data_IF_453637022116
#
_entry.id   IF_453637022116
#
_cell.length_a   1.000
_cell.length_b   1.000
_cell.length_c   1.000
_cell.angle_alpha   90.00
_cell.angle_beta   90.00
_cell.angle_gamma   90.00
#
_symmetry.space_group_name_H-M   'P 1'
#
loop_
_entity.id
_entity.type
_entity.pdbx_description
1 polymer ?
#
# COMPACT_ATOMS: atom_id res chain seq x y z
N UNK A 1 -1.69 -4.85 12.21
CA UNK A 1 -2.41 -4.65 11.62
C UNK A 1 -2.93 -3.24 11.91
N UNK A 2 -3.29 -2.50 10.94
CA UNK A 2 -3.49 -0.60 10.69
C UNK A 2 -4.39 -0.39 11.36
N UNK A 3 -4.72 0.61 12.32
CA UNK A 3 -5.95 0.95 12.63
C UNK A 3 -6.36 2.00 11.97
N UNK A 4 -8.11 1.42 10.62
CA UNK A 4 -8.54 1.96 9.93
C UNK A 4 -9.04 3.23 10.99
N UNK A 5 -9.44 4.53 9.79
CA UNK A 5 -10.43 5.40 10.31
C UNK A 5 -12.18 5.00 10.72
N UNK A 6 -12.48 5.17 11.38
CA UNK A 6 -14.01 4.70 11.91
C UNK A 6 -15.04 5.22 10.89
N UNK A 7 -14.61 5.79 10.12
CA UNK A 7 -15.29 6.47 8.59
C UNK A 7 -14.59 6.80 7.33
N UNK A 8 -14.07 5.26 6.95
CA UNK A 8 -13.62 5.42 5.15
C UNK A 8 -14.31 4.70 4.41
N UNK A 9 -14.20 5.28 3.06
CA UNK A 9 -14.91 4.76 2.30
C UNK A 9 -14.35 3.55 1.04
N UNK A 10 -13.33 2.77 2.46
CA UNK A 10 -12.72 1.24 1.93
C UNK A 10 -11.37 2.08 2.17
N UNK A 11 -11.03 1.03 1.78
CA UNK A 11 -9.51 0.39 1.87
C UNK A 11 -8.62 0.01 1.08
N UNK A 12 -7.53 -0.37 0.53
CA UNK A 12 -6.79 -0.96 -0.04
C UNK A 12 -5.63 -0.98 0.63
N UNK A 13 -5.04 -2.67 0.83
CA UNK A 13 -4.48 -3.40 1.99
C UNK A 13 -3.47 -4.03 1.08
N UNK A 14 -1.84 -3.81 1.52
CA UNK A 14 -0.95 -4.41 0.12
C UNK A 14 -0.04 -5.46 1.47
N UNK A 15 -0.09 -6.76 1.22
CA UNK A 15 0.90 -7.42 2.30
C UNK A 15 2.11 -7.17 0.75
N UNK A 16 3.20 -6.72 1.77
CA UNK A 16 4.21 -6.19 0.78
C UNK A 16 4.98 -8.00 0.50
N UNK A 17 5.76 -8.52 1.62
CA UNK A 17 6.03 -10.01 1.68
C UNK A 17 5.38 -10.92 0.54
N UNK A 18 3.93 -10.86 0.41
CA UNK A 18 3.53 -11.74 0.02
C UNK A 18 2.65 -11.39 -1.51
N UNK A 19 3.30 -10.06 -1.48
CA UNK A 19 2.74 -9.69 -3.24
C UNK A 19 3.06 -10.21 -3.88
N UNK A 20 4.44 -11.37 -3.88
CA UNK A 20 4.83 -11.70 -5.41
C UNK A 20 3.87 -11.93 -6.63
N UNK A 21 2.99 -12.58 -6.30
CA UNK A 21 1.52 -12.88 -7.32
C UNK A 21 1.20 -11.40 -8.01
N UNK A 22 1.41 -10.73 -7.07
CA UNK A 22 0.91 -9.40 -8.03
C UNK A 22 2.05 -8.80 -9.16
N UNK A 23 2.86 -8.88 -8.71
CA UNK A 23 4.04 -8.32 -9.30
C UNK A 23 4.39 -9.68 -10.48
N UNK A 24 4.35 -10.63 -10.29
CA UNK A 24 4.61 -11.68 -11.83
C UNK A 24 3.64 -11.22 -12.84
N UNK A 25 2.62 -10.57 -12.80
CA UNK A 25 1.54 -10.48 -13.75
C UNK A 25 1.92 -9.44 -14.89
N UNK A 26 2.63 -8.91 -14.54
CA UNK A 26 3.22 -7.37 -15.62
C UNK A 26 4.75 -7.73 -16.12
N UNK A 27 5.19 -7.20 -17.41
CA UNK A 27 6.06 -8.16 -17.87
C UNK A 27 7.38 -6.63 -17.60
N UNK A 28 7.14 -5.81 -16.67
CA UNK A 28 7.66 -4.63 -16.57
C UNK A 28 8.17 -4.76 -15.43
N UNK A 29 8.00 -5.59 -14.33
CA UNK A 29 7.89 -6.14 -12.62
C UNK A 29 9.59 -6.30 -12.68
N UNK A 30 10.06 -6.81 -13.52
CA UNK A 30 11.15 -7.11 -13.08
C UNK A 30 12.52 -6.25 -13.15
N UNK A 31 12.07 -4.98 -13.92
CA UNK A 31 12.85 -3.34 -13.92
C UNK A 31 12.67 -3.20 -12.39
N UNK A 32 11.04 -2.64 -12.05
CA UNK A 32 10.41 -2.14 -11.54
C UNK A 32 10.65 -2.41 -10.12
N UNK A 33 10.90 -3.95 -10.22
CA UNK A 33 11.56 -4.43 -8.73
C UNK A 33 12.35 -4.28 -8.56
N UNK A 34 13.36 -4.11 -9.24
CA UNK A 34 15.19 -3.59 -8.72
C UNK A 34 14.70 -2.50 -8.17
N UNK A 35 14.26 -1.45 -8.50
CA UNK A 35 13.77 0.00 -8.34
C UNK A 35 13.23 0.47 -7.06
N UNK A 36 11.93 -0.80 -6.83
CA UNK A 36 11.03 -0.68 -5.53
C UNK A 36 11.80 -1.42 -4.42
N UNK A 37 12.30 -2.81 -4.99
CA UNK A 37 12.88 -4.13 -3.82
C UNK A 37 13.96 -2.63 -2.72
N UNK A 38 14.90 -2.26 -3.29
CA UNK A 38 15.65 -1.54 -1.91
C UNK A 38 15.07 -0.77 -1.11
N UNK A 39 14.01 0.26 -1.43
CA UNK A 39 12.95 1.05 -0.73
C UNK A 39 11.82 0.30 0.13
N UNK A 40 11.72 -0.50 -0.53
CA UNK A 40 10.34 -1.08 0.23
C UNK A 40 11.07 -2.73 0.70
N UNK A 41 12.38 -2.40 1.20
CA UNK A 41 13.10 -4.02 1.94
C UNK A 41 12.69 -4.13 3.34
N UNK A 42 12.00 -3.55 4.47
CA UNK A 42 12.05 -3.47 5.08
C UNK A 42 10.27 -3.06 5.45
N UNK A 43 9.72 -2.87 3.86
CA UNK A 43 8.54 -2.70 4.19
C UNK A 43 7.46 -3.97 4.86
N UNK A 44 6.56 -4.06 5.58
CA UNK A 44 5.95 -5.28 5.70
C UNK A 44 4.47 -5.05 5.03
N UNK A 45 3.96 -4.02 5.29
CA UNK A 45 2.77 -3.55 4.74
C UNK A 45 2.00 -2.28 4.29
N UNK A 46 1.38 -2.12 3.80
CA UNK A 46 0.88 -0.76 2.98
C UNK A 46 -0.75 -0.52 2.87
N UNK A 47 -1.21 0.02 3.81
CA UNK A 47 -2.75 0.25 3.65
C UNK A 47 -2.55 1.72 3.12
N UNK A 48 -3.76 1.53 2.41
CA UNK A 48 -4.42 3.28 1.85
C UNK A 48 -5.83 3.38 2.65
N UNK A 49 -6.18 4.11 3.23
CA UNK A 49 -7.51 4.37 3.84
C UNK A 49 -8.53 5.79 2.74
N UNK A 50 -9.45 5.10 2.38
CA UNK A 50 -10.39 6.35 1.45
C UNK A 50 -11.02 7.19 2.47
N UNK A 51 -10.63 8.17 3.18
CA UNK A 51 -11.42 9.13 4.08
C UNK A 51 -12.67 9.79 3.53
N UNK A 52 -13.25 9.78 2.08
CA UNK A 52 -14.35 10.35 1.10
C UNK A 52 -13.74 11.83 0.52
N UNK A 53 -14.81 12.44 0.40
CA UNK A 53 -14.57 13.86 0.11
C UNK A 53 -14.98 14.79 0.68
N UNK A 54 -14.31 15.77 1.19
CA UNK A 54 -14.95 17.08 2.26
C UNK A 54 -14.56 17.80 1.80
N UNK A 55 -15.35 18.92 1.88
CA UNK A 55 -14.94 20.06 0.93
C UNK A 55 -14.19 20.51 -0.74
N UNK A 56 -15.27 19.41 -1.23
CA UNK A 56 -14.50 18.94 -3.04
C UNK A 56 -12.96 18.53 -2.60
N UNK A 57 -12.56 18.05 -1.36
CA UNK A 57 -11.30 17.26 -1.73
C UNK A 57 -11.55 16.30 -1.20
N UNK A 58 -10.85 15.53 -1.89
CA UNK A 58 -10.58 13.55 -1.56
C UNK A 58 -9.73 13.65 -0.61
N UNK A 59 -9.45 12.67 -0.06
CA UNK A 59 -8.50 12.52 1.54
C UNK A 59 -8.68 11.21 1.88
N UNK A 60 -7.52 11.02 1.49
CA UNK A 60 -6.94 9.44 2.08
C UNK A 60 -5.71 9.18 3.20
N UNK A 61 -5.85 8.65 4.21
CA UNK A 61 -4.93 8.07 4.91
C UNK A 61 -3.80 6.97 4.38
N UNK A 62 -2.48 6.96 4.62
CA UNK A 62 -1.39 6.20 4.12
C UNK A 62 -0.91 6.03 5.49
N UNK A 63 -0.98 4.07 5.59
CA UNK A 63 -0.69 3.81 6.87
C UNK A 63 0.72 2.78 6.29
N UNK A 64 2.27 2.54 6.80
CA UNK A 64 2.97 2.16 6.50
C UNK A 64 3.52 1.39 7.36
N UNK A 65 3.80 -0.22 7.48
CA UNK A 65 4.47 -0.87 8.76
C UNK A 65 5.79 -1.51 8.11
N UNK A 66 6.88 -1.21 8.81
CA UNK A 66 7.73 -1.74 9.09
C UNK A 66 7.79 -3.06 9.68
N UNK A 67 9.16 -3.95 9.12
CA UNK A 67 9.82 -5.14 9.39
C UNK A 67 10.22 -5.07 11.05
N UNK A 68 10.13 -5.53 12.02
CA UNK A 68 10.58 -5.48 13.15
C UNK A 68 11.93 -6.53 13.06
#
# INVERSE_FOLDING_TARGET
>A
MATLPTHNDGYFYLDWPNSQLLWNQFPFTKVARLFVQPLFKNVDSVTIASEGTKDNVRRASIFVNFLQ
#
